data_IF_133709022184
#
_entry.id   IF_133709022184
#
_cell.length_a   1.000
_cell.length_b   1.000
_cell.length_c   1.000
_cell.angle_alpha   90.00
_cell.angle_beta   90.00
_cell.angle_gamma   90.00
#
_symmetry.space_group_name_H-M   'P 1'
#
loop_
_entity.id
_entity.type
_entity.pdbx_description
1 polymer ?
#
# COMPACT_ATOMS: atom_id res chain seq x y z
N UNK A 1 3.64 21.74 -20.51
CA UNK A 1 4.10 20.26 -20.59
C UNK A 1 3.48 19.84 -19.56
N UNK A 2 2.27 18.88 -19.77
CA UNK A 2 1.42 18.25 -19.10
C UNK A 2 2.54 17.06 -17.94
N UNK A 3 2.76 17.52 -16.66
CA UNK A 3 3.40 16.95 -15.83
C UNK A 3 2.92 14.93 -15.62
N UNK A 4 2.76 14.27 -16.59
CA UNK A 4 1.82 13.12 -16.23
C UNK A 4 2.99 12.48 -15.24
N UNK A 5 2.31 12.22 -13.97
CA UNK A 5 2.91 11.18 -12.98
C UNK A 5 2.54 9.88 -13.14
N UNK A 6 3.47 8.70 -13.18
CA UNK A 6 3.62 7.39 -12.87
C UNK A 6 3.62 6.83 -11.65
N UNK A 7 1.97 6.04 -11.52
CA UNK A 7 1.81 5.07 -10.52
C UNK A 7 1.23 3.53 -10.40
N UNK A 8 2.13 3.25 -9.16
CA UNK A 8 1.70 1.85 -9.46
C UNK A 8 0.47 1.45 -8.86
N UNK A 9 0.01 0.93 -8.86
CA UNK A 9 -1.81 0.27 -8.80
C UNK A 9 -2.39 0.66 -7.26
N UNK A 10 -1.23 0.64 -6.41
CA UNK A 10 -1.32 0.56 -5.20
C UNK A 10 -1.05 2.24 -4.43
N UNK A 11 -0.51 2.66 -5.62
CA UNK A 11 0.10 4.84 -5.36
C UNK A 11 -1.01 5.07 -6.10
N UNK A 12 -1.70 4.47 -6.86
CA UNK A 12 -2.78 5.44 -7.23
C UNK A 12 -3.91 4.88 -6.41
N UNK A 13 -4.40 3.69 -5.67
CA UNK A 13 -5.67 3.46 -4.64
C UNK A 13 -5.81 4.57 -3.74
N UNK A 14 -4.00 4.32 -3.06
CA UNK A 14 -3.65 5.25 -1.69
C UNK A 14 -4.14 6.88 -2.04
N UNK A 15 -4.17 7.05 -3.57
CA UNK A 15 -3.64 8.80 -3.94
C UNK A 15 -5.72 9.14 -4.22
N UNK A 16 -6.26 7.92 -4.50
CA UNK A 16 -7.98 8.13 -4.83
C UNK A 16 -8.70 8.03 -4.25
N UNK A 17 -7.95 6.99 -2.50
CA UNK A 17 -8.77 6.78 -1.69
C UNK A 17 -9.80 5.76 -1.89
N UNK A 18 -8.92 4.95 -2.87
CA UNK A 18 -9.92 3.71 -3.40
C UNK A 18 -9.18 2.41 -3.05
N UNK A 19 -10.55 1.02 -2.87
CA UNK A 19 -9.48 -0.40 -3.06
C UNK A 19 -8.54 -0.28 -4.38
N UNK A 20 -7.61 -1.05 -4.19
CA UNK A 20 -6.76 -1.93 -5.16
C UNK A 20 -7.71 -2.57 -5.91
N UNK A 21 -8.78 -3.32 -5.73
CA UNK A 21 -9.81 -4.09 -6.51
C UNK A 21 -10.31 -3.10 -7.43
N UNK A 22 -10.93 -1.95 -6.73
CA UNK A 22 -11.52 -0.81 -7.78
C UNK A 22 -10.47 0.22 -8.40
N UNK A 23 -9.47 -0.22 -8.67
CA UNK A 23 -8.55 0.24 -9.62
C UNK A 23 -8.26 -0.58 -10.31
N UNK A 24 -8.44 -1.95 -10.35
CA UNK A 24 -8.03 -2.71 -10.76
C UNK A 24 -8.84 -2.66 -12.03
N UNK A 25 -10.39 -2.71 -11.51
CA UNK A 25 -11.66 -3.00 -12.04
C UNK A 25 -11.99 -2.19 -13.54
N UNK A 26 -10.91 -0.75 -12.65
CA UNK A 26 -11.24 0.51 -13.95
C UNK A 26 -9.71 0.40 -15.12
N UNK A 27 -8.89 -0.31 -14.51
CA UNK A 27 -7.83 -0.91 -15.66
C UNK A 27 -8.60 -1.57 -16.55
N UNK A 28 -8.99 -2.70 -15.80
CA UNK A 28 -9.46 -3.65 -16.86
C UNK A 28 -10.80 -3.12 -17.83
N UNK A 29 -11.51 -2.04 -17.80
CA UNK A 29 -12.59 -1.85 -18.20
C UNK A 29 -12.19 -0.52 -19.24
N UNK A 30 -10.72 -0.56 -19.34
CA UNK A 30 -9.81 0.91 -20.10
C UNK A 30 -9.95 2.00 -19.71
N UNK A 31 -10.72 2.75 -18.44
CA UNK A 31 -10.71 3.39 -17.88
C UNK A 31 -9.60 4.28 -18.17
N UNK A 32 -8.56 3.45 -17.29
CA UNK A 32 -7.14 4.18 -16.66
C UNK A 32 -6.16 3.92 -17.88
N UNK A 33 -5.01 4.92 -18.41
CA UNK A 33 -4.34 4.29 -18.89
C UNK A 33 -3.14 4.05 -18.05
N UNK A 34 -2.71 2.56 -18.78
CA UNK A 34 -1.17 2.08 -18.43
C UNK A 34 -0.10 2.32 -19.22
N UNK A 35 0.92 2.00 -18.66
CA UNK A 35 2.66 2.25 -19.31
C UNK A 35 3.23 0.97 -18.76
N UNK A 36 4.04 0.37 -19.63
CA UNK A 36 4.77 -0.87 -19.33
C UNK A 36 6.19 -0.22 -19.10
N UNK A 37 7.08 -0.51 -18.30
CA UNK A 37 8.44 -0.24 -18.18
C UNK A 37 9.38 -1.04 -17.69
N UNK A 38 10.44 -1.10 -17.90
CA UNK A 38 11.96 -1.73 -17.48
C UNK A 38 12.06 -1.35 -16.30
N UNK A 39 12.03 -2.28 -14.72
CA UNK A 39 12.33 -1.58 -13.68
C UNK A 39 13.18 -2.82 -13.32
N UNK A 40 14.35 -2.65 -13.23
CA UNK A 40 15.43 -3.61 -13.06
C UNK A 40 15.20 -5.16 -13.68
N UNK A 41 15.33 -4.68 -15.06
CA UNK A 41 15.15 -5.66 -15.72
C UNK A 41 13.93 -6.42 -15.68
N UNK A 42 12.98 -6.17 -14.80
CA UNK A 42 11.54 -6.71 -15.41
C UNK A 42 10.57 -5.46 -15.24
N UNK A 43 9.27 -6.13 -16.78
CA UNK A 43 8.48 -5.57 -17.06
C UNK A 43 7.34 -5.15 -16.01
N UNK A 44 7.38 -3.89 -15.49
CA UNK A 44 6.84 -3.51 -14.26
C UNK A 44 5.46 -2.41 -15.50
N UNK A 45 4.34 -2.34 -14.57
CA UNK A 45 2.91 -1.81 -15.59
C UNK A 45 2.68 -0.76 -14.11
N UNK A 46 2.26 0.44 -14.80
CA UNK A 46 2.31 1.68 -14.42
C UNK A 46 1.04 2.86 -14.95
N UNK A 47 0.05 2.81 -13.83
CA UNK A 47 -1.02 4.07 -14.05
C UNK A 47 -0.60 5.18 -14.58
N UNK A 48 -0.92 6.05 -15.88
CA UNK A 48 -0.82 7.56 -16.05
C UNK A 48 -1.97 8.69 -15.02
N UNK A 49 -1.23 9.11 -14.29
CA UNK A 49 -1.98 10.21 -13.51
C UNK A 49 -2.11 11.20 -14.20
N UNK A 50 -3.20 11.69 -15.01
CA UNK A 50 -3.44 13.19 -15.21
C UNK A 50 -3.55 14.34 -14.39
N UNK A 51 -4.21 13.78 -13.35
CA UNK A 51 -5.01 14.87 -12.37
C UNK A 51 -3.75 15.53 -11.30
N UNK A 52 -3.41 16.41 -11.98
CA UNK A 52 -2.47 17.76 -10.99
C UNK A 52 -2.76 19.11 -11.28
N UNK A 53 -3.51 19.68 -10.56
CA UNK A 53 -2.62 21.27 -10.45
C UNK A 53 -1.66 20.98 -9.75
N UNK A 54 -1.23 21.85 -9.51
CA UNK A 54 0.61 22.31 -9.21
C UNK A 54 0.69 22.27 -7.63
N UNK A 55 1.82 21.58 -7.31
CA UNK A 55 2.22 21.18 -6.13
C UNK A 55 2.38 22.35 -5.19
N UNK A 56 1.44 22.43 -4.51
CA UNK A 56 1.98 23.27 -3.04
C UNK A 56 2.65 22.59 -1.88
N UNK A 57 4.06 23.07 -1.56
CA UNK A 57 4.88 22.40 -0.84
C UNK A 57 4.38 22.11 0.67
N UNK A 58 3.49 21.27 1.36
CA UNK A 58 3.02 21.04 2.48
C UNK A 58 4.10 19.95 2.74
N UNK A 59 5.41 20.19 3.33
CA UNK A 59 5.77 19.29 4.29
C UNK A 59 4.54 18.40 4.96
N UNK A 60 5.01 17.76 4.76
CA UNK A 60 4.61 16.48 5.75
C UNK A 60 6.05 15.27 5.67
N UNK A 61 6.67 15.89 6.35
CA UNK A 61 7.93 14.33 6.24
C UNK A 61 7.78 12.97 7.18
N UNK A 62 7.34 12.59 5.94
CA UNK A 62 7.23 10.93 6.32
C UNK A 62 8.65 10.79 5.76
N UNK A 63 9.51 9.89 7.36
CA UNK A 63 10.55 9.63 7.65
C UNK A 63 10.93 8.56 6.32
N UNK A 64 11.81 9.36 5.56
CA UNK A 64 12.63 8.58 4.63
C UNK A 64 13.40 7.75 5.70
N UNK A 65 12.88 6.40 6.15
CA UNK A 65 13.84 5.92 6.57
C UNK A 65 14.59 4.82 5.37
N UNK A 66 15.65 5.46 4.56
CA UNK A 66 16.38 4.74 3.74
C UNK A 66 16.85 3.48 4.63
N UNK A 67 16.19 2.67 4.46
CA UNK A 67 16.77 1.40 5.16
C UNK A 67 17.61 1.29 3.69
N UNK A 68 18.26 0.49 4.15
CA UNK A 68 19.48 0.08 3.10
C UNK A 68 19.10 -1.32 3.07
N UNK A 69 19.18 -1.35 1.33
CA UNK A 69 18.90 -2.93 0.58
C UNK A 69 19.44 -4.01 1.17
N UNK A 70 19.08 -4.24 2.36
CA UNK A 70 19.16 -5.31 2.78
C UNK A 70 18.66 -6.47 2.55
N UNK A 71 19.13 -7.70 2.08
CA UNK A 71 18.15 -8.77 2.06
C UNK A 71 16.89 -8.87 3.21
N UNK A 72 15.44 -9.15 2.85
CA UNK A 72 15.02 -9.19 3.98
C UNK A 72 14.86 -10.12 4.22
N UNK A 73 15.04 -10.77 5.41
CA UNK A 73 15.06 -12.46 5.75
C UNK A 73 13.07 -12.27 6.23
N UNK A 74 12.35 -13.01 4.89
CA UNK A 74 11.01 -13.29 5.13
C UNK A 74 10.31 -14.08 6.25
N UNK A 75 11.90 -15.11 6.55
CA UNK A 75 10.93 -16.07 7.46
C UNK A 75 10.31 -15.40 8.83
N UNK A 76 12.09 -14.44 9.37
CA UNK A 76 11.85 -14.06 10.48
C UNK A 76 10.84 -12.85 10.44
N UNK A 77 10.78 -11.99 9.46
CA UNK A 77 9.63 -10.85 9.49
C UNK A 77 8.10 -11.81 9.44
N UNK A 78 8.08 -13.20 9.05
CA UNK A 78 6.91 -13.94 9.11
C UNK A 78 6.62 -14.32 10.75
N UNK A 79 8.29 -14.79 10.97
CA UNK A 79 7.39 -15.17 12.62
C UNK A 79 7.24 -13.76 13.87
N UNK A 80 8.00 -12.52 13.29
CA UNK A 80 7.47 -11.69 14.13
C UNK A 80 6.19 -10.67 13.71
N UNK A 81 5.39 -11.16 12.38
CA UNK A 81 3.94 -10.97 12.26
C UNK A 81 3.26 -12.16 12.99
N UNK A 82 3.78 -13.14 13.20
CA UNK A 82 2.76 -14.57 13.58
C UNK A 82 2.95 -13.70 15.24
N UNK A 83 3.70 -13.57 15.96
CA UNK A 83 3.73 -13.62 17.11
C UNK A 83 2.74 -11.77 17.40
N UNK A 84 2.99 -10.96 17.00
CA UNK A 84 2.02 -10.27 16.94
C UNK A 84 0.23 -10.20 16.68
N UNK A 85 0.22 -11.31 15.75
CA UNK A 85 -1.13 -11.61 15.48
C UNK A 85 -1.65 -12.62 16.98
N UNK A 86 -0.61 -13.25 17.41
CA UNK A 86 -1.54 -14.46 18.98
C UNK A 86 -1.15 -13.33 20.22
N UNK A 87 -0.28 -11.79 20.10
CA UNK A 87 -0.69 -11.34 21.10
C UNK A 87 -2.25 -10.58 20.75
N UNK A 88 -2.58 -9.95 19.90
CA UNK A 88 -3.94 -9.56 19.65
C UNK A 88 -5.00 -10.25 19.59
N UNK A 89 -4.62 -11.59 19.40
CA UNK A 89 -5.74 -12.75 19.76
C UNK A 89 -6.44 -12.84 21.19
N UNK A 90 -5.04 -13.12 21.55
CA UNK A 90 -5.34 -13.67 23.10
C UNK A 90 -5.74 -12.01 23.89
N UNK A 91 -5.22 -10.65 23.55
CA UNK A 91 -6.47 -9.36 24.18
C UNK A 91 -7.92 -9.58 23.60
N UNK A 92 -7.96 -9.87 22.34
CA UNK A 92 -9.36 -10.07 22.27
C UNK A 92 -9.95 -11.08 22.92
N UNK A 93 -9.48 -12.34 22.93
CA UNK A 93 -10.42 -13.01 23.44
C UNK A 93 -10.58 -12.63 24.88
N UNK A 94 -8.86 -12.64 25.54
CA UNK A 94 -9.73 -12.17 27.03
C UNK A 94 -10.54 -11.11 26.93
N UNK A 95 -10.82 -9.96 26.25
CA UNK A 95 -12.17 -9.14 26.30
C UNK A 95 -13.61 -10.19 25.77
N UNK A 96 -13.91 -10.86 24.94
CA UNK A 96 -14.59 -11.70 25.17
C UNK A 96 -15.07 -12.25 26.23
N UNK A 97 -14.32 -12.78 26.99
CA UNK A 97 -14.45 -13.27 28.08
C UNK A 97 -15.05 -13.14 29.01
N UNK A 98 -14.12 -11.35 29.41
CA UNK A 98 -14.72 -10.55 30.32
C UNK A 98 -16.26 -9.82 30.26
N UNK A 99 -16.38 -9.92 29.17
CA UNK A 99 -17.90 -9.62 28.32
C UNK A 99 -18.84 -10.62 29.08
N UNK A 100 -18.50 -11.59 28.23
CA UNK A 100 -19.48 -12.79 28.14
C UNK A 100 -19.60 -13.32 29.91
N UNK A 101 -18.62 -12.99 30.90
CA UNK A 101 -19.07 -13.32 32.09
C UNK A 101 -19.21 -12.42 33.14
N UNK A 102 -19.72 -11.32 33.01
CA UNK A 102 -20.43 -10.00 33.45
C UNK A 102 -21.69 -9.93 33.13
N UNK A 103 -22.31 -10.74 32.30
CA UNK A 103 -24.13 -10.96 32.51
C UNK A 103 -24.37 -12.45 33.27
#
# INVERSE_FOLDING_TARGET
>A
MSTHTLLSIQQYATKHKMSTFAVIKRVNAKELKMIKKNVDGKEQEFIVDESTPPPHPSSNVLPSNTQEHSPIDYEVEFHKLLAKYIELHEKYTQILEEKTTKE
#
